data_IF_622945077226
#
_entry.id   IF_622945077226
#
_cell.length_a   1.000
_cell.length_b   1.000
_cell.length_c   1.000
_cell.angle_alpha   90.00
_cell.angle_beta   90.00
_cell.angle_gamma   90.00
#
_symmetry.space_group_name_H-M   'P 1'
#
loop_
_entity.id
_entity.type
_entity.pdbx_description
1 polymer ?
#
# COMPACT_ATOMS: atom_id res chain seq x y z
N UNK A 1 -26.10 15.74 -10.04
CA UNK A 1 -26.81 14.45 -10.08
C UNK A 1 -25.64 13.67 -9.62
N UNK A 2 -25.80 12.36 -9.30
CA UNK A 2 -24.59 11.45 -9.51
C UNK A 2 -25.41 10.52 -10.38
N UNK A 3 -24.73 10.00 -11.54
CA UNK A 3 -25.29 9.03 -12.61
C UNK A 3 -23.93 7.76 -12.58
N UNK A 4 -24.80 6.37 -12.34
CA UNK A 4 -23.94 5.13 -13.21
C UNK A 4 -24.87 4.61 -13.87
N UNK A 5 -24.24 3.85 -14.79
CA UNK A 5 -24.71 2.98 -15.90
C UNK A 5 -24.31 1.76 -15.71
N UNK A 6 -24.81 0.62 -15.73
CA UNK A 6 -24.41 -0.69 -15.86
C UNK A 6 -25.15 -1.53 -17.03
N UNK A 7 -23.94 -1.76 -18.12
CA UNK A 7 -24.14 -2.36 -19.55
C UNK A 7 -23.33 -3.85 -19.46
N UNK A 8 -24.49 -4.45 -20.38
CA UNK A 8 -23.91 -6.12 -20.66
C UNK A 8 -24.51 -6.54 -22.09
N UNK A 9 -23.74 -7.05 -22.50
CA UNK A 9 -23.81 -7.65 -24.13
C UNK A 9 -24.30 -9.22 -23.89
N UNK A 10 -25.06 -9.47 -22.82
CA UNK A 10 -25.43 -10.76 -22.65
C UNK A 10 -26.82 -10.59 -22.61
N UNK A 11 -27.61 -11.46 -23.14
CA UNK A 11 -29.10 -11.39 -23.50
C UNK A 11 -29.72 -11.71 -22.28
N UNK A 12 -28.78 -12.10 -21.34
CA UNK A 12 -29.76 -12.64 -20.12
C UNK A 12 -29.57 -11.40 -19.13
N UNK A 13 -29.12 -10.26 -19.38
CA UNK A 13 -28.65 -9.01 -18.33
C UNK A 13 -29.85 -8.92 -17.44
N UNK A 14 -31.11 -8.41 -17.80
CA UNK A 14 -31.92 -8.64 -17.36
C UNK A 14 -32.41 -9.05 -16.24
N UNK A 15 -32.26 -10.53 -16.26
CA UNK A 15 -32.78 -11.20 -15.27
C UNK A 15 -31.35 -11.67 -14.08
N UNK A 16 -30.18 -11.61 -14.53
CA UNK A 16 -29.07 -11.50 -13.94
C UNK A 16 -28.98 -10.47 -12.75
N UNK A 17 -29.34 -9.63 -13.00
CA UNK A 17 -29.49 -7.91 -12.20
C UNK A 17 -30.94 -8.40 -11.63
N UNK A 18 -31.74 -8.80 -11.88
CA UNK A 18 -33.71 -8.75 -11.73
C UNK A 18 -33.64 -8.01 -11.79
N UNK A 19 -33.87 -7.54 -12.55
CA UNK A 19 -34.68 -5.87 -13.11
C UNK A 19 -35.81 -6.63 -14.66
N UNK A 20 -37.03 -6.31 -14.49
CA UNK A 20 -37.64 -6.14 -15.68
C UNK A 20 -37.76 -5.09 -16.76
N UNK A 21 -37.29 -4.99 -17.48
CA UNK A 21 -36.99 -3.95 -19.11
C UNK A 21 -38.62 -3.45 -19.04
N UNK A 22 -39.42 -3.74 -19.39
CA UNK A 22 -40.84 -3.62 -19.32
C UNK A 22 -41.62 -2.80 -17.84
N UNK A 23 -40.75 -3.12 -17.09
CA UNK A 23 -41.12 -2.37 -15.89
C UNK A 23 -40.85 -0.74 -15.65
N UNK A 24 -41.46 0.37 -14.67
CA UNK A 24 -41.01 1.60 -15.18
C UNK A 24 -40.07 1.81 -13.95
N UNK A 25 -39.87 2.96 -14.24
CA UNK A 25 -38.84 3.35 -12.97
C UNK A 25 -38.84 3.00 -11.52
N UNK A 26 -37.71 2.80 -11.28
CA UNK A 26 -38.00 1.43 -9.78
C UNK A 26 -37.22 3.15 -9.07
N UNK A 27 -37.44 3.12 -7.74
CA UNK A 27 -37.18 4.06 -6.83
C UNK A 27 -36.61 3.27 -5.22
N UNK A 28 -35.73 3.92 -5.22
CA UNK A 28 -35.17 3.43 -3.66
C UNK A 28 -34.10 4.68 -2.88
N UNK A 29 -34.41 4.92 -1.51
CA UNK A 29 -33.83 5.78 -0.47
C UNK A 29 -32.28 5.41 -0.68
N UNK A 30 -31.63 6.33 -1.07
CA UNK A 30 -30.45 6.22 -0.73
C UNK A 30 -29.67 7.16 0.45
N UNK A 31 -28.97 7.24 1.39
CA UNK A 31 -28.81 8.04 2.46
C UNK A 31 -30.10 9.10 2.73
N UNK A 32 -30.26 10.52 2.60
CA UNK A 32 -31.21 11.55 2.07
C UNK A 32 -31.64 12.02 1.01
N UNK A 33 -30.90 10.80 -0.12
CA UNK A 33 -31.97 11.62 -1.17
C UNK A 33 -32.74 10.12 -1.76
N UNK A 34 -33.02 10.29 -2.88
CA UNK A 34 -33.65 9.55 -3.87
C UNK A 34 -33.30 9.14 -4.71
N UNK A 35 -32.84 7.54 -5.68
CA UNK A 35 -32.18 6.97 -6.95
C UNK A 35 -33.54 6.21 -7.49
N UNK A 36 -33.26 6.53 -8.52
CA UNK A 36 -33.75 6.19 -9.53
C UNK A 36 -32.87 5.15 -10.56
N UNK A 37 -33.86 4.01 -10.97
CA UNK A 37 -33.39 2.86 -11.82
C UNK A 37 -33.90 2.81 -12.76
N UNK A 38 -33.20 2.54 -14.19
CA UNK A 38 -34.13 2.30 -15.31
C UNK A 38 -33.38 1.93 -16.50
N UNK A 39 -34.52 1.33 -17.30
CA UNK A 39 -33.56 0.51 -18.57
C UNK A 39 -33.39 1.65 -19.72
N UNK A 40 -33.17 2.61 -20.62
CA UNK A 40 -32.44 3.16 -21.34
C UNK A 40 -32.78 2.22 -22.51
N UNK A 41 -32.27 1.26 -22.80
CA UNK A 41 -32.69 -0.26 -23.65
C UNK A 41 -32.36 -1.42 -23.01
N UNK A 42 -32.34 -2.33 -23.82
CA UNK A 42 -32.40 -4.30 -23.35
C UNK A 42 -31.12 -3.93 -22.07
N UNK A 43 -29.83 -3.87 -22.75
CA UNK A 43 -28.60 -4.31 -22.30
C UNK A 43 -27.79 -2.83 -21.69
N UNK A 44 -28.83 -1.68 -21.29
CA UNK A 44 -28.21 -1.01 -19.99
C UNK A 44 -29.34 -0.22 -19.28
N UNK A 45 -29.00 -0.35 -17.77
CA UNK A 45 -29.72 0.00 -16.65
C UNK A 45 -28.85 1.22 -15.85
N UNK A 46 -29.85 2.28 -15.88
CA UNK A 46 -29.18 3.35 -15.21
C UNK A 46 -29.55 3.44 -13.79
N UNK A 47 -29.38 4.19 -12.88
CA UNK A 47 -28.82 4.93 -11.42
C UNK A 47 -28.87 6.12 -11.85
N UNK A 48 -29.41 6.75 -11.71
CA UNK A 48 -29.56 8.33 -11.28
C UNK A 48 -29.67 8.82 -9.76
N UNK A 49 -29.08 9.71 -8.95
CA UNK A 49 -29.31 10.03 -7.76
C UNK A 49 -29.72 11.48 -7.79
N UNK A 50 -30.75 12.18 -6.76
CA UNK A 50 -30.91 13.19 -6.60
C UNK A 50 -30.82 13.17 -5.18
N UNK A 51 -29.77 14.07 -4.71
CA UNK A 51 -29.58 13.99 -3.33
C UNK A 51 -30.92 14.79 -2.85
N UNK A 52 -31.41 14.90 -1.16
CA UNK A 52 -32.18 16.22 -0.25
C UNK A 52 -31.67 17.17 -0.80
N UNK A 53 -32.88 18.10 -0.90
CA UNK A 53 -32.81 19.68 -1.06
C UNK A 53 -32.43 19.97 0.01
N UNK A 54 -32.50 20.21 1.21
CA UNK A 54 -32.54 20.44 2.56
C UNK A 54 -31.81 19.65 3.72
N UNK A 55 -30.88 18.33 3.01
CA UNK A 55 -29.44 18.05 3.77
C UNK A 55 -28.81 17.14 2.59
N UNK A 56 -27.78 16.80 3.83
CA UNK A 56 -26.33 16.78 2.78
C UNK A 56 -26.03 14.84 3.05
N UNK A 57 -26.64 14.08 1.77
CA UNK A 57 -26.48 12.98 2.31
C UNK A 57 -24.56 12.49 2.38
N UNK A 58 -23.89 13.18 1.69
CA UNK A 58 -22.35 12.97 1.76
C UNK A 58 -21.61 13.90 2.23
N UNK A 59 -21.87 14.05 3.60
CA UNK A 59 -20.97 15.09 4.58
C UNK A 59 -19.42 15.01 4.22
N UNK A 60 -19.01 16.22 3.84
CA UNK A 60 -17.15 16.42 3.86
C UNK A 60 -16.82 17.18 5.86
N UNK A 61 -17.91 17.08 6.35
CA UNK A 61 -17.40 17.05 7.88
C UNK A 61 -18.90 16.81 8.50
N UNK A 62 -18.86 16.60 10.32
CA UNK A 62 -20.15 15.84 10.41
C UNK A 62 -20.78 17.20 11.18
N UNK A 63 -20.53 18.54 10.94
CA UNK A 63 -21.61 19.67 10.92
C UNK A 63 -21.74 20.27 10.45
N UNK A 64 -21.79 19.95 8.95
CA UNK A 64 -22.26 19.96 7.55
C UNK A 64 -24.00 19.43 8.01
N UNK A 65 -24.59 20.20 7.57
CA UNK A 65 -26.11 20.43 7.94
C UNK A 65 -26.88 20.69 6.68
N UNK A 66 -26.52 22.09 5.88
CA UNK A 66 -26.63 22.47 5.07
C UNK A 66 -25.76 23.51 4.08
N UNK A 67 -24.95 22.74 2.87
CA UNK A 67 -24.31 23.12 2.00
C UNK A 67 -24.28 23.32 0.15
N UNK A 68 -24.33 24.72 -0.04
CA UNK A 68 -24.50 25.01 -1.61
C UNK A 68 -23.60 24.31 -2.39
N UNK A 69 -22.06 24.00 -1.87
CA UNK A 69 -21.03 24.33 -2.22
C UNK A 69 -20.17 22.54 -2.17
N UNK A 70 -20.91 21.62 -1.36
CA UNK A 70 -20.70 20.14 -1.75
C UNK A 70 -21.19 19.99 -2.70
N UNK A 71 -20.01 19.65 -3.74
CA UNK A 71 -20.00 18.69 -4.74
C UNK A 71 -20.47 16.97 -4.70
N UNK A 72 -19.94 16.74 -3.75
CA UNK A 72 -19.68 15.34 -3.21
C UNK A 72 -20.88 15.01 -3.60
N UNK A 73 -22.44 15.25 -3.77
CA UNK A 73 -23.90 14.59 -4.00
C UNK A 73 -23.12 14.17 -5.58
N UNK A 74 -22.69 14.88 -6.19
CA UNK A 74 -22.32 14.77 -8.01
C UNK A 74 -21.79 13.54 -8.40
N UNK A 75 -20.14 13.65 -7.02
CA UNK A 75 -18.94 12.93 -7.74
C UNK A 75 -18.32 12.14 -6.48
N UNK A 76 -19.33 12.03 -5.53
CA UNK A 76 -18.62 11.08 -4.30
C UNK A 76 -18.73 9.60 -5.05
N UNK A 77 -17.16 9.00 -4.57
CA UNK A 77 -17.04 7.94 -5.24
C UNK A 77 -17.88 6.89 -4.37
N UNK A 78 -18.57 7.32 -3.04
CA UNK A 78 -19.41 6.66 -2.05
C UNK A 78 -20.52 6.01 -3.07
N UNK A 79 -20.97 6.81 -4.08
CA UNK A 79 -22.22 6.78 -4.78
C UNK A 79 -22.21 5.22 -5.35
N UNK A 80 -21.32 5.05 -6.08
CA UNK A 80 -21.14 3.80 -7.27
C UNK A 80 -21.26 2.83 -5.60
N UNK A 81 -20.65 2.36 -4.96
CA UNK A 81 -21.47 1.19 -3.76
C UNK A 81 -22.36 1.78 -3.40
N UNK A 82 -23.03 2.63 -2.88
CA UNK A 82 -24.63 2.59 -2.86
C UNK A 82 -25.56 2.32 -3.70
N UNK A 83 -25.16 2.60 -4.90
CA UNK A 83 -25.62 2.08 -5.96
C UNK A 83 -25.58 0.49 -6.25
N UNK A 84 -24.64 0.14 -5.79
CA UNK A 84 -24.34 -1.67 -6.73
C UNK A 84 -25.11 -1.87 -5.20
N UNK A 85 -25.35 -1.85 -3.99
CA UNK A 85 -25.61 -2.00 -2.98
C UNK A 85 -27.37 -2.42 -3.30
N UNK A 86 -28.20 -0.92 -3.58
CA UNK A 86 -29.32 -0.90 -4.00
C UNK A 86 -29.92 -1.39 -4.90
N UNK A 87 -29.55 -1.71 -6.22
CA UNK A 87 -29.52 -1.77 -7.55
C UNK A 87 -29.15 -3.30 -7.89
N UNK A 88 -28.08 -3.39 -7.40
CA UNK A 88 -26.87 -4.32 -7.95
C UNK A 88 -26.84 -5.47 -6.99
N UNK A 89 -27.65 -5.43 -6.10
CA UNK A 89 -27.16 -6.55 -4.59
C UNK A 89 -27.58 -7.97 -5.21
N UNK A 90 -27.87 -8.23 -5.65
CA UNK A 90 -28.79 -9.33 -6.20
C UNK A 90 -27.10 -10.45 -6.79
N UNK A 91 -27.00 -10.08 -8.58
CA UNK A 91 -25.19 -10.20 -8.52
C UNK A 91 -24.23 -9.56 -7.86
N UNK A 92 -24.36 -9.28 -7.23
CA UNK A 92 -22.86 -8.63 -6.38
C UNK A 92 -22.94 -9.75 -5.04
N UNK A 93 -23.98 -10.50 -4.80
CA UNK A 93 -23.73 -11.73 -3.79
C UNK A 93 -24.01 -12.99 -4.16
N UNK A 94 -24.33 -13.57 -4.88
CA UNK A 94 -24.46 -14.91 -5.84
C UNK A 94 -24.00 -14.50 -6.85
N UNK A 95 -22.77 -14.92 -7.67
CA UNK A 95 -22.30 -15.23 -9.16
C UNK A 95 -23.93 -16.48 -9.98
N UNK A 96 -24.47 -15.94 -11.01
CA UNK A 96 -25.55 -16.16 -11.74
C UNK A 96 -24.77 -17.12 -12.47
N UNK A 97 -25.34 -18.41 -13.09
CA UNK A 97 -24.52 -19.15 -14.13
C UNK A 97 -25.01 -18.78 -15.79
N UNK A 98 -25.73 -17.83 -15.59
CA UNK A 98 -26.32 -17.20 -16.94
C UNK A 98 -24.87 -16.18 -17.09
N UNK A 99 -23.84 -15.54 -16.00
CA UNK A 99 -23.27 -15.02 -16.09
C UNK A 99 -21.85 -15.90 -16.79
N UNK A 100 -21.95 -16.04 -17.72
CA UNK A 100 -20.46 -16.77 -18.64
C UNK A 100 -19.85 -15.88 -19.22
N UNK A 101 -18.51 -16.16 -19.74
CA UNK A 101 -17.09 -15.55 -19.99
C UNK A 101 -17.46 -14.96 -21.70
N UNK A 102 -17.21 -14.36 -21.64
CA UNK A 102 -17.28 -13.94 -23.48
C UNK A 102 -17.89 -12.75 -23.93
N UNK A 103 -18.96 -12.32 -23.34
CA UNK A 103 -19.77 -11.10 -23.49
C UNK A 103 -19.37 -9.84 -22.57
N UNK A 104 -19.52 -8.56 -23.02
CA UNK A 104 -18.55 -7.40 -22.58
C UNK A 104 -19.77 -6.99 -21.88
N UNK A 105 -18.94 -6.67 -20.35
CA UNK A 105 -19.79 -5.76 -19.05
C UNK A 105 -19.02 -4.72 -18.82
N UNK A 106 -20.10 -3.18 -18.73
CA UNK A 106 -19.39 -1.91 -18.33
C UNK A 106 -20.18 -1.49 -17.35
N UNK A 107 -18.94 -0.95 -16.16
CA UNK A 107 -19.50 -0.38 -15.46
C UNK A 107 -19.46 1.30 -15.35
N UNK A 108 -20.26 2.23 -16.32
CA UNK A 108 -19.95 3.60 -16.41
C UNK A 108 -20.25 4.52 -14.90
N UNK A 109 -19.57 5.45 -14.80
CA UNK A 109 -19.51 6.37 -13.43
C UNK A 109 -19.37 7.51 -14.54
N UNK A 110 -20.47 8.57 -14.60
CA UNK A 110 -20.38 9.54 -15.44
C UNK A 110 -19.55 10.67 -14.58
N UNK A 111 -19.31 10.93 -13.52
CA UNK A 111 -18.52 11.97 -12.45
C UNK A 111 -18.27 11.51 -11.29
N UNK A 112 -16.63 11.29 -10.84
CA UNK A 112 -16.56 10.66 -9.36
C UNK A 112 -15.08 11.76 -9.63
N UNK A 113 -15.28 11.73 -8.24
CA UNK A 113 -14.00 12.72 -7.51
C UNK A 113 -12.69 11.64 -7.08
N UNK A 114 -11.62 11.83 -7.96
CA UNK A 114 -10.43 11.29 -8.00
C UNK A 114 -9.35 11.82 -7.18
N UNK A 115 -9.09 11.29 -5.77
CA UNK A 115 -8.04 12.68 -5.12
C UNK A 115 -6.67 12.20 -5.78
N UNK A 116 -6.61 10.58 -5.59
CA UNK A 116 -5.30 9.92 -6.02
C UNK A 116 -5.16 9.09 -7.31
N UNK A 117 -5.20 9.84 -8.53
CA UNK A 117 -5.40 8.60 -9.92
C UNK A 117 -4.18 7.65 -9.74
N UNK A 118 -3.12 7.13 -8.58
CA UNK A 118 -2.28 6.11 -8.72
C UNK A 118 -3.11 4.89 -8.28
N UNK A 119 -3.85 5.28 -7.52
CA UNK A 119 -4.94 3.83 -7.21
C UNK A 119 -4.87 3.35 -8.03
N UNK A 120 -5.96 3.67 -9.57
CA UNK A 120 -6.34 3.56 -10.66
C UNK A 120 -5.75 2.91 -11.46
N UNK A 121 -4.22 3.56 -11.58
CA UNK A 121 -3.00 2.88 -12.52
C UNK A 121 -3.02 1.15 -11.93
N UNK A 122 -2.76 1.28 -10.62
CA UNK A 122 -2.47 0.38 -9.61
C UNK A 122 -3.58 -1.14 -10.43
N UNK A 123 -4.61 -0.73 -9.86
CA UNK A 123 -5.93 -1.43 -10.61
C UNK A 123 -5.77 -1.89 -12.01
N UNK A 124 -5.19 -1.18 -12.70
CA UNK A 124 -5.09 -1.55 -14.59
C UNK A 124 -4.06 -2.28 -14.60
N UNK A 125 -3.08 -1.82 -13.58
CA UNK A 125 -1.85 -2.84 -14.18
C UNK A 125 -1.49 -3.66 -13.47
N UNK A 126 -2.30 -4.45 -12.25
CA UNK A 126 -2.83 -5.39 -12.02
C UNK A 126 -3.78 -6.30 -12.08
N UNK A 127 -4.77 -6.01 -12.83
CA UNK A 127 -5.89 -6.80 -13.29
C UNK A 127 -6.20 -6.33 -14.95
N UNK A 128 -5.24 -7.24 -14.99
CA UNK A 128 -5.19 -7.03 -16.72
C UNK A 128 -6.23 -7.83 -17.65
N UNK A 129 -7.71 -8.79 -16.92
CA UNK A 129 -8.42 -8.97 -17.44
C UNK A 129 -9.91 -7.68 -17.32
N UNK A 130 -9.41 -6.16 -16.68
CA UNK A 130 -9.95 -5.35 -16.89
C UNK A 130 -9.49 -4.20 -17.51
N UNK A 131 -10.29 -2.92 -18.27
CA UNK A 131 -9.90 -1.99 -18.55
C UNK A 131 -10.62 -0.87 -17.64
N UNK A 132 -9.63 0.32 -17.78
CA UNK A 132 -10.19 1.35 -16.83
C UNK A 132 -9.89 2.53 -17.72
N UNK A 133 -10.84 3.00 -18.33
CA UNK A 133 -10.86 4.36 -19.06
C UNK A 133 -11.16 5.89 -17.90
N UNK A 134 -10.53 6.73 -17.94
CA UNK A 134 -10.75 7.93 -17.32
C UNK A 134 -10.80 9.19 -18.39
N UNK A 135 -11.62 9.79 -18.54
CA UNK A 135 -12.10 11.18 -19.04
C UNK A 135 -12.54 12.27 -18.00
N UNK A 136 -11.03 13.16 -18.22
CA UNK A 136 -11.70 13.80 -17.41
C UNK A 136 -12.07 15.39 -17.51
N UNK A 137 -12.54 15.85 -16.79
CA UNK A 137 -13.86 16.53 -16.99
C UNK A 137 -13.80 18.00 -16.41
N UNK A 138 -13.09 18.20 -14.96
CA UNK A 138 -12.56 19.64 -14.51
C UNK A 138 -11.83 19.15 -13.08
N UNK A 139 -11.05 19.65 -12.71
CA UNK A 139 -9.98 19.41 -11.23
C UNK A 139 -10.27 17.66 -11.10
N UNK A 140 -10.48 17.66 -9.87
CA UNK A 140 -10.20 16.04 -10.15
C UNK A 140 -11.54 15.45 -9.89
N UNK A 141 -12.37 15.69 -10.84
CA UNK A 141 -13.42 14.83 -11.44
C UNK A 141 -13.43 14.43 -12.88
N UNK A 142 -13.83 12.83 -13.02
CA UNK A 142 -13.42 12.48 -14.14
C UNK A 142 -14.75 11.61 -14.51
N UNK A 143 -14.92 11.34 -15.90
CA UNK A 143 -15.68 10.20 -16.05
C UNK A 143 -14.67 9.01 -16.06
N UNK A 144 -15.37 7.57 -15.53
CA UNK A 144 -14.84 6.54 -15.42
C UNK A 144 -15.70 5.34 -16.10
N UNK A 145 -14.82 4.59 -17.29
CA UNK A 145 -15.59 3.27 -17.92
C UNK A 145 -14.33 2.49 -17.12
N UNK A 146 -15.50 1.62 -16.57
CA UNK A 146 -14.31 -0.21 -16.34
C UNK A 146 -14.85 -1.24 -16.93
N UNK A 147 -14.86 -1.63 -17.84
CA UNK A 147 -14.81 -2.86 -19.01
C UNK A 147 -14.22 -4.47 -18.64
N UNK A 148 -14.80 -5.57 -19.07
CA UNK A 148 -14.24 -6.77 -18.43
C UNK A 148 -15.45 -7.81 -19.32
N UNK A 149 -14.69 -9.28 -20.01
CA UNK A 149 -15.51 -10.10 -20.30
C UNK A 149 -15.23 -10.86 -20.09
N UNK A 150 -14.74 -11.15 -18.78
CA UNK A 150 -15.04 -12.12 -17.51
C UNK A 150 -16.12 -12.55 -17.02
N UNK A 151 -16.75 -11.50 -16.63
CA UNK A 151 -18.15 -11.84 -15.46
C UNK A 151 -19.11 -10.61 -14.91
N UNK A 152 -19.85 -10.30 -15.25
CA UNK A 152 -20.64 -8.88 -14.26
C UNK A 152 -20.45 -8.88 -13.18
N UNK A 153 -20.66 -10.24 -12.34
CA UNK A 153 -20.19 -10.68 -10.85
C UNK A 153 -19.05 -9.88 -10.38
N UNK A 154 -17.96 -10.20 -10.94
CA UNK A 154 -16.14 -9.78 -10.87
C UNK A 154 -16.26 -8.15 -10.97
N UNK A 155 -17.11 -7.92 -11.94
CA UNK A 155 -17.01 -6.09 -12.73
C UNK A 155 -17.80 -5.39 -11.18
N UNK A 156 -18.89 -6.21 -10.54
CA UNK A 156 -19.47 -5.11 -9.74
C UNK A 156 -18.22 -5.56 -8.44
N UNK A 157 -17.37 -6.49 -8.45
CA UNK A 157 -16.65 -6.28 -7.09
C UNK A 157 -15.55 -5.40 -7.27
N UNK A 158 -14.76 -5.36 -8.36
CA UNK A 158 -13.56 -4.76 -9.27
C UNK A 158 -14.11 -3.34 -8.68
N UNK A 159 -15.29 -2.59 -9.17
CA UNK A 159 -15.78 -1.69 -8.99
C UNK A 159 -16.05 -1.33 -7.70
N UNK A 160 -16.44 -2.53 -6.78
CA UNK A 160 -16.53 -2.08 -5.06
C UNK A 160 -15.42 -1.94 -4.74
N UNK A 161 -14.62 -2.61 -4.82
CA UNK A 161 -13.10 -2.54 -4.29
C UNK A 161 -12.29 -1.48 -4.75
N UNK A 162 -12.39 -1.13 -5.98
CA UNK A 162 -11.61 0.47 -6.73
C UNK A 162 -12.37 1.51 -6.09
N UNK A 163 -13.87 1.41 -5.99
CA UNK A 163 -14.53 2.53 -5.50
C UNK A 163 -14.35 3.01 -3.76
N UNK A 164 -13.91 2.17 -3.46
CA UNK A 164 -13.69 1.94 -1.61
C UNK A 164 -12.49 2.61 -1.40
N UNK A 165 -11.42 2.13 -1.94
CA UNK A 165 -9.91 2.98 -2.21
C UNK A 165 -9.97 4.27 -2.28
N UNK A 166 -11.14 4.96 -3.61
CA UNK A 166 -10.40 5.87 -4.14
C UNK A 166 -11.36 6.97 -3.00
N UNK A 167 -12.86 6.15 -2.38
CA UNK A 167 -13.09 7.16 -1.30
C UNK A 167 -12.43 7.52 0.14
N UNK A 168 -11.50 6.70 0.29
CA UNK A 168 -10.56 6.52 1.54
C UNK A 168 -9.86 8.49 1.43
N UNK A 169 -9.95 8.58 0.24
CA UNK A 169 -9.05 9.31 -0.09
C UNK A 169 -9.53 10.71 -0.73
N UNK A 170 -11.18 10.54 0.05
CA UNK A 170 -12.12 11.77 -0.22
C UNK A 170 -12.31 12.73 0.38
N UNK A 171 -13.06 13.69 0.81
CA UNK A 171 -13.38 14.35 1.08
C UNK A 171 -14.41 14.15 2.28
N UNK A 172 -15.05 12.74 2.08
CA UNK A 172 -16.22 12.19 2.59
C UNK A 172 -15.33 11.69 4.17
N UNK A 173 -16.17 11.08 5.26
CA UNK A 173 -15.75 10.37 6.36
C UNK A 173 -16.74 9.04 6.26
N UNK A 174 -16.08 8.25 6.47
CA UNK A 174 -16.49 6.98 5.70
C UNK A 174 -15.18 6.20 7.64
N UNK A 175 -17.00 5.66 7.74
CA UNK A 175 -16.68 4.77 9.14
C UNK A 175 -16.24 2.80 8.33
N UNK A 176 -15.10 2.73 8.70
CA UNK A 176 -14.95 1.22 8.13
C UNK A 176 -15.15 0.64 9.49
N UNK A 177 -15.84 -0.27 10.17
CA UNK A 177 -16.76 -1.45 10.61
C UNK A 177 -16.21 -2.78 9.94
N UNK A 178 -15.95 -3.61 11.28
CA UNK A 178 -15.97 -4.97 10.46
C UNK A 178 -16.85 -5.26 9.61
N UNK A 179 -17.62 -5.51 9.64
CA UNK A 179 -19.17 -5.76 9.01
C UNK A 179 -18.46 -5.09 7.30
N UNK A 180 -18.23 -4.26 7.01
CA UNK A 180 -17.42 -3.49 6.01
C UNK A 180 -16.14 -4.15 5.58
N UNK A 181 -15.51 -4.66 6.30
CA UNK A 181 -14.27 -5.04 6.08
C UNK A 181 -14.68 -6.35 5.85
N UNK A 182 -15.78 -7.71 6.12
CA UNK A 182 -16.19 -8.73 6.05
C UNK A 182 -16.34 -8.86 4.45
N UNK A 183 -17.29 -7.73 4.21
CA UNK A 183 -18.59 -7.56 2.93
C UNK A 183 -17.02 -7.12 1.66
N UNK A 184 -15.24 -6.12 2.15
CA UNK A 184 -14.89 -6.12 1.05
C UNK A 184 -13.72 -6.89 0.87
N UNK A 185 -13.59 -7.79 1.96
CA UNK A 185 -12.68 -8.86 1.91
C UNK A 185 -13.31 -10.28 1.12
N UNK A 186 -13.73 -10.39 1.30
CA UNK A 186 -15.23 -11.29 0.25
C UNK A 186 -14.98 -11.01 -1.26
N UNK A 187 -14.97 -9.40 -1.34
CA UNK A 187 -14.94 -8.77 -3.00
C UNK A 187 -13.50 -8.99 -3.31
N UNK A 188 -12.66 -8.84 -2.60
CA UNK A 188 -10.75 -9.20 -3.06
C UNK A 188 -10.75 -10.67 -3.19
N UNK A 189 -11.57 -11.61 -2.45
CA UNK A 189 -11.60 -13.27 -2.72
C UNK A 189 -12.56 -13.30 -4.10
N UNK A 190 -13.46 -12.83 -4.21
CA UNK A 190 -14.32 -13.09 -5.59
C UNK A 190 -13.79 -12.80 -7.15
N UNK A 191 -12.34 -11.45 -6.85
CA UNK A 191 -11.51 -11.03 -8.14
C UNK A 191 -10.44 -11.81 -8.10
N UNK A 192 -10.32 -12.44 -6.95
CA UNK A 192 -8.98 -13.10 -6.79
C UNK A 192 -7.68 -12.10 -6.76
N UNK A 193 -8.27 -11.37 -6.15
CA UNK A 193 -7.08 -10.04 -6.21
C UNK A 193 -5.42 -10.59 -5.89
N UNK A 194 -4.59 -9.85 -7.05
CA UNK A 194 -3.58 -10.00 -6.83
C UNK A 194 -2.64 -9.78 -5.45
N UNK A 195 -1.68 -10.33 -5.00
CA UNK A 195 -0.47 -9.57 -3.96
C UNK A 195 -0.56 -7.89 -3.54
N UNK A 196 -0.71 -7.37 -5.27
CA UNK A 196 -0.44 -5.82 -4.47
C UNK A 196 -1.29 -5.51 -4.26
N UNK A 197 -2.97 -5.72 -4.90
CA UNK A 197 -3.87 -5.02 -4.21
C UNK A 197 -4.63 -5.33 -2.71
N UNK A 198 -3.87 -6.74 -2.33
CA UNK A 198 -3.97 -7.39 -0.81
C UNK A 198 -3.34 -6.41 0.06
N UNK A 199 -2.01 -6.07 -0.46
CA UNK A 199 -1.20 -5.68 0.46
C UNK A 199 -1.53 -3.89 0.38
N UNK A 200 -1.89 -3.41 -0.39
CA UNK A 200 -2.78 -2.06 -0.23
C UNK A 200 -3.92 -2.14 0.72
N UNK A 201 -4.79 -3.29 0.66
CA UNK A 201 -5.55 -3.39 1.55
C UNK A 201 -5.63 -3.39 2.65
N UNK A 202 -4.72 -4.36 2.74
CA UNK A 202 -4.07 -4.77 4.01
C UNK A 202 -3.50 -3.32 4.93
N UNK A 203 -2.76 -2.50 4.43
CA UNK A 203 -1.88 -1.24 4.88
C UNK A 203 -3.18 0.02 5.01
N UNK A 204 -3.70 0.24 4.35
CA UNK A 204 -5.03 1.04 4.36
C UNK A 204 -6.15 1.25 5.30
N UNK A 205 -6.61 -0.33 5.26
CA UNK A 205 -7.92 -0.35 5.75
C UNK A 205 -7.74 -1.09 6.95
N UNK A 206 -6.67 -1.85 7.44
CA UNK A 206 -6.36 -2.82 8.35
C UNK A 206 -5.03 -1.77 9.20
N UNK A 207 -5.83 -0.64 9.67
CA UNK A 207 -4.36 0.60 10.36
C UNK A 207 -3.93 0.04 11.94
N UNK A 208 -4.71 -0.68 12.62
CA UNK A 208 -4.39 -1.25 14.23
C UNK A 208 -3.92 -2.63 13.94
N UNK A 209 -3.11 -2.95 15.04
CA UNK A 209 -2.28 -4.41 15.31
C UNK A 209 -3.68 -5.30 15.10
N UNK A 210 -4.88 -4.68 16.21
CA UNK A 210 -5.57 -5.64 16.53
C UNK A 210 -6.67 -6.30 15.11
N UNK A 211 -6.80 -5.18 14.50
CA UNK A 211 -7.75 -5.61 13.26
C UNK A 211 -7.01 -6.09 12.12
N UNK A 212 -5.89 -5.79 12.23
CA UNK A 212 -4.29 -6.47 11.37
C UNK A 212 -4.49 -8.24 11.54
N UNK A 213 -4.48 -8.25 13.04
CA UNK A 213 -4.40 -9.84 13.07
C UNK A 213 -5.26 -10.21 13.35
N UNK A 214 -6.55 -9.42 13.29
CA UNK A 214 -7.82 -10.26 12.88
C UNK A 214 -7.89 -11.20 11.53
N UNK A 215 -7.69 -10.04 10.80
CA UNK A 215 -7.84 -10.44 9.21
C UNK A 215 -6.92 -11.05 8.09
N UNK A 216 -5.37 -10.57 9.04
CA UNK A 216 -4.19 -11.04 8.34
C UNK A 216 -4.73 -12.72 7.55
N UNK A 217 -5.28 -13.58 7.67
CA UNK A 217 -4.76 -14.92 7.47
C UNK A 217 -6.07 -14.72 6.16
N UNK A 218 -7.46 -14.01 6.61
CA UNK A 218 -8.37 -14.03 5.56
C UNK A 218 -7.71 -13.49 3.77
N UNK A 219 -6.91 -11.96 3.75
CA UNK A 219 -6.71 -11.01 3.22
C UNK A 219 -5.19 -11.98 2.22
N UNK A 220 -4.38 -12.95 3.04
CA UNK A 220 -3.77 -14.19 2.09
C UNK A 220 -4.11 -14.56 1.36
N UNK A 221 -5.46 -15.36 1.62
CA UNK A 221 -5.97 -16.51 0.68
C UNK A 221 -6.16 -15.82 -0.59
N UNK A 222 -5.76 -16.40 -1.95
CA UNK A 222 -5.40 -16.64 -3.18
C UNK A 222 -4.93 -18.03 -3.44
N UNK A 223 -5.82 -18.45 -4.96
CA UNK A 223 -5.66 -19.65 -5.70
C UNK A 223 -3.91 -19.45 -6.52
N UNK A 224 -3.34 -17.82 -6.53
CA UNK A 224 -2.28 -17.40 -7.45
C UNK A 224 -1.15 -18.00 -6.51
N UNK A 225 -0.79 -17.50 -5.19
CA UNK A 225 0.38 -17.76 -4.70
C UNK A 225 0.25 -17.46 -3.39
N UNK A 226 1.68 -18.29 -2.69
CA UNK A 226 1.50 -17.90 -1.23
C UNK A 226 1.71 -17.10 -1.15
N UNK A 227 1.16 -15.93 -0.15
CA UNK A 227 1.38 -14.70 0.06
C UNK A 227 1.21 -14.57 1.95
N UNK A 228 2.83 -13.91 2.37
CA UNK A 228 2.89 -13.52 4.04
C UNK A 228 3.15 -11.83 3.68
N UNK A 229 2.14 -11.39 4.42
CA UNK A 229 1.82 -9.92 4.60
C UNK A 229 2.53 -9.74 6.14
N UNK A 230 2.95 -8.37 6.07
CA UNK A 230 3.59 -8.12 7.34
C UNK A 230 2.73 -6.77 7.71
N UNK A 231 3.02 -6.23 9.07
CA UNK A 231 1.80 -5.08 9.72
C UNK A 231 3.07 -3.84 9.21
N UNK A 232 2.02 -2.66 8.58
CA UNK A 232 2.67 -1.31 8.33
C UNK A 232 3.25 -1.28 6.94
N UNK A 233 4.06 -0.26 6.84
CA UNK A 233 4.41 -0.05 5.97
C UNK A 233 5.84 -1.16 5.87
N UNK A 234 6.88 -1.83 4.44
CA UNK A 234 7.93 -1.90 3.96
C UNK A 234 8.90 -1.37 5.17
N UNK A 235 9.23 0.11 5.47
CA UNK A 235 10.53 0.79 6.28
C UNK A 235 9.59 0.14 7.76
N UNK A 236 8.54 0.27 8.15
CA UNK A 236 7.98 -0.19 9.67
C UNK A 236 8.17 -1.64 9.74
N UNK A 237 8.21 -2.44 8.93
CA UNK A 237 8.48 -3.94 8.77
C UNK A 237 9.63 -4.18 9.27
N UNK A 238 10.67 -3.55 8.31
CA UNK A 238 11.75 -3.31 8.40
C UNK A 238 12.59 -2.91 9.96
N UNK A 239 12.19 -1.75 10.33
CA UNK A 239 12.25 -1.52 11.36
C UNK A 239 12.05 -2.19 12.85
N UNK A 240 10.59 -2.63 12.61
CA UNK A 240 10.69 -4.03 13.86
C UNK A 240 11.07 -4.88 14.03
N UNK A 241 11.79 -5.56 12.23
CA UNK A 241 12.75 -6.52 12.08
C UNK A 241 13.72 -6.36 12.56
N UNK A 242 14.57 -5.05 12.45
CA UNK A 242 15.72 -4.48 13.23
C UNK A 242 16.04 -4.80 14.91
N UNK A 243 14.72 -3.85 15.13
CA UNK A 243 14.43 -3.75 16.64
C UNK A 243 13.89 -4.74 17.34
N UNK A 244 13.82 -6.33 16.62
CA UNK A 244 13.60 -7.37 17.42
C UNK A 244 15.15 -8.13 17.06
N UNK A 245 16.37 -7.94 16.86
CA UNK A 245 17.27 -8.42 16.52
C UNK A 245 18.52 -7.43 17.22
N UNK A 246 18.22 -6.05 18.20
CA UNK A 246 19.32 -5.70 18.45
C UNK A 246 19.09 -5.68 19.89
N UNK A 247 19.82 -5.94 20.91
CA UNK A 247 19.62 -6.22 22.24
C UNK A 247 19.24 -4.71 22.95
N UNK A 248 19.78 -3.46 22.53
CA UNK A 248 19.77 -2.56 22.77
C UNK A 248 20.31 -2.33 24.10
N UNK A 249 21.24 -3.29 24.26
CA UNK A 249 22.13 -2.56 25.50
C UNK A 249 23.57 -2.16 25.13
N UNK A 250 24.12 -1.61 24.36
CA UNK A 250 24.92 -0.77 23.39
C UNK A 250 25.18 -0.03 22.46
N UNK A 251 25.75 1.15 22.37
CA UNK A 251 25.45 2.29 21.85
C UNK A 251 25.41 1.77 20.07
N UNK A 252 24.36 2.76 19.21
CA UNK A 252 23.89 2.24 17.81
C UNK A 252 24.93 3.16 17.19
N UNK A 253 25.47 3.13 15.53
CA UNK A 253 25.92 3.42 14.99
C UNK A 253 24.71 3.69 13.42
N UNK A 254 24.12 4.17 13.61
CA UNK A 254 23.30 4.57 12.41
C UNK A 254 23.46 5.41 10.99
N UNK A 255 24.26 4.51 9.88
CA UNK A 255 24.43 5.07 9.22
C UNK A 255 23.40 5.08 8.08
N UNK A 256 23.22 6.35 7.56
CA UNK A 256 22.21 6.73 6.68
C UNK A 256 21.01 7.07 7.65
N UNK A 257 21.05 7.63 8.46
CA UNK A 257 19.75 7.69 9.44
C UNK A 257 18.25 8.58 9.04
N UNK A 258 18.93 9.35 7.62
CA UNK A 258 17.83 10.13 6.95
C UNK A 258 17.12 10.71 8.12
N UNK A 259 15.34 11.07 7.96
CA UNK A 259 15.09 11.93 9.26
C UNK A 259 15.04 11.59 10.07
N UNK A 260 15.85 10.43 10.54
CA UNK A 260 15.59 9.54 12.04
C UNK A 260 14.44 8.77 12.44
N UNK A 261 14.26 8.09 11.02
CA UNK A 261 12.93 6.95 11.16
C UNK A 261 13.38 5.77 12.29
N UNK A 262 14.64 5.57 12.04
CA UNK A 262 15.38 4.33 13.32
C UNK A 262 15.67 5.38 14.55
N UNK A 263 16.61 6.43 14.31
CA UNK A 263 17.26 6.98 15.28
C UNK A 263 16.67 7.64 16.28
N UNK A 264 15.37 8.07 15.85
CA UNK A 264 14.02 8.65 17.23
C UNK A 264 13.75 7.98 17.95
N UNK A 265 12.95 6.70 17.58
CA UNK A 265 12.22 5.70 18.62
C UNK A 265 13.13 4.49 18.80
N UNK A 266 14.83 4.40 18.36
CA UNK A 266 15.88 3.66 18.93
C UNK A 266 16.18 4.08 19.83
N UNK A 267 17.06 5.52 19.92
CA UNK A 267 17.41 6.14 21.21
C UNK A 267 16.90 6.45 22.37
N UNK A 268 15.18 6.06 22.31
CA UNK A 268 14.76 6.12 23.55
C UNK A 268 14.73 4.83 24.40
N UNK A 269 15.09 3.39 23.57
CA UNK A 269 15.40 2.46 24.27
C UNK A 269 16.71 2.29 25.12
N UNK A 270 17.92 3.16 24.39
CA UNK A 270 19.20 3.18 24.44
C UNK A 270 19.39 3.41 25.73
N UNK A 271 20.58 2.87 26.83
CA UNK A 271 21.35 3.46 28.38
C UNK A 271 22.06 4.02 27.88
N UNK A 272 22.71 4.24 26.74
CA UNK A 272 24.11 4.80 26.46
C UNK A 272 23.51 5.92 24.57
N UNK A 273 24.86 6.24 23.90
CA UNK A 273 24.32 6.47 23.00
C UNK A 273 23.97 6.02 21.71
N UNK A 274 23.37 7.10 20.79
CA UNK A 274 22.66 6.51 19.75
C UNK A 274 23.55 7.60 18.64
N UNK A 275 24.61 7.10 17.57
CA UNK A 275 24.99 7.76 16.87
C UNK A 275 24.22 8.33 15.37
N UNK A 276 23.93 9.13 15.17
CA UNK A 276 23.26 9.03 13.49
C UNK A 276 24.09 9.80 12.79
N UNK A 277 24.01 9.30 11.61
CA UNK A 277 25.35 10.00 10.53
C UNK A 277 24.55 9.72 9.18
N UNK A 278 24.69 11.03 8.54
CA UNK A 278 24.14 10.86 7.26
C UNK A 278 24.62 12.28 6.60
N UNK A 279 24.75 12.18 5.37
CA UNK A 279 25.50 12.94 4.38
C UNK A 279 24.95 14.36 3.77
N UNK A 280 23.74 14.05 4.42
CA UNK A 280 22.06 15.11 3.71
C UNK A 280 22.11 16.13 5.59
N UNK A 281 22.68 17.09 5.28
CA UNK A 281 22.49 18.17 6.25
C UNK A 281 21.18 18.56 6.79
N UNK A 282 19.97 18.73 5.76
CA UNK A 282 18.77 18.75 6.15
C UNK A 282 17.92 17.84 6.87
N UNK A 283 18.38 16.75 6.33
CA UNK A 283 18.12 15.56 7.28
C UNK A 283 18.43 15.62 8.66
N UNK A 284 19.33 15.62 8.80
CA UNK A 284 20.13 16.18 10.27
C UNK A 284 19.41 16.96 10.88
N UNK A 285 19.49 18.42 10.48
CA UNK A 285 18.75 19.59 10.88
C UNK A 285 17.31 18.81 11.47
N UNK A 286 16.42 18.34 10.93
CA UNK A 286 15.16 17.71 11.11
C UNK A 286 15.40 17.04 12.35
N UNK A 287 16.31 15.75 12.32
CA UNK A 287 16.96 14.66 13.29
C UNK A 287 16.53 15.57 14.63
N UNK A 288 17.64 16.68 14.58
CA UNK A 288 18.02 17.31 15.50
C UNK A 288 16.88 18.10 16.34
N UNK A 289 15.90 18.54 15.46
CA UNK A 289 14.68 18.90 16.31
C UNK A 289 13.82 18.53 16.48
N UNK A 290 13.52 17.03 15.79
CA UNK A 290 12.92 15.93 16.25
C UNK A 290 13.73 15.34 17.52
N UNK A 291 14.46 14.79 18.12
CA UNK A 291 15.13 15.25 19.04
C UNK A 291 14.76 16.12 19.98
N UNK A 292 15.20 17.26 20.11
CA UNK A 292 15.02 18.46 21.18
C UNK A 292 13.37 18.38 21.72
N UNK A 293 12.28 17.88 20.59
CA UNK A 293 11.01 18.00 20.74
C UNK A 293 10.46 17.31 21.41
N UNK A 294 11.40 15.89 21.39
CA UNK A 294 10.93 14.40 22.15
C UNK A 294 11.67 14.44 23.60
N UNK A 295 12.61 15.15 24.19
CA UNK A 295 13.58 15.08 25.02
C UNK A 295 14.96 14.05 24.68
N UNK A 296 15.37 13.71 23.92
CA UNK A 296 16.19 12.73 23.39
C UNK A 296 17.81 13.18 23.76
N UNK A 297 18.06 13.21 24.51
CA UNK A 297 19.74 13.67 25.10
C UNK A 297 20.79 12.84 24.46
N UNK A 298 20.64 11.75 24.26
CA UNK A 298 21.63 10.28 24.05
C UNK A 298 21.88 10.23 22.65
N UNK A 299 21.44 11.22 21.41
CA UNK A 299 21.76 11.05 20.09
C UNK A 299 22.46 12.55 19.75
N UNK A 300 23.33 11.34 18.71
CA UNK A 300 24.83 12.53 18.54
C UNK A 300 24.58 12.48 17.21
N UNK A 301 24.71 13.49 16.55
CA UNK A 301 24.86 13.73 14.94
C UNK A 301 26.16 13.86 14.41
N UNK A 302 26.61 13.40 13.24
CA UNK A 302 27.33 13.41 12.45
C UNK A 302 27.27 13.43 10.93
N UNK A 303 28.14 14.30 9.96
CA UNK A 303 27.79 14.42 9.08
C UNK A 303 28.19 13.36 7.69
N UNK A 304 29.37 12.79 8.56
CA UNK A 304 29.63 11.65 7.45
C UNK A 304 30.36 10.62 8.76
N UNK A 305 30.76 9.37 8.21
CA UNK A 305 31.74 7.94 8.93
C UNK A 305 32.79 8.28 9.10
N UNK A 306 33.94 9.22 8.57
CA UNK A 306 35.11 9.62 8.62
C UNK A 306 35.16 11.03 10.01
N UNK A 307 34.23 11.74 10.02
CA UNK A 307 33.63 12.51 10.90
C UNK A 307 33.61 11.98 12.61
N UNK A 308 32.67 10.70 12.45
CA UNK A 308 32.56 9.71 13.37
C UNK A 308 33.66 9.39 13.91
N UNK A 309 34.27 8.65 13.40
CA UNK A 309 35.48 7.93 13.44
C UNK A 309 36.86 8.65 14.16
N UNK A 310 37.15 10.04 13.66
CA UNK A 310 37.80 11.08 14.16
C UNK A 310 37.26 11.10 16.01
N UNK A 311 36.20 11.20 16.00
CA UNK A 311 35.79 11.12 17.43
C UNK A 311 35.79 9.30 18.72
N UNK A 312 35.15 8.27 17.84
CA UNK A 312 35.23 7.10 18.23
C UNK A 312 36.29 6.83 18.81
N UNK A 313 36.05 6.04 19.90
CA UNK A 313 36.71 5.49 21.49
C UNK A 313 37.12 4.39 20.79
N UNK A 314 37.08 3.11 19.76
CA UNK A 314 36.84 1.98 20.05
C UNK A 314 35.66 1.49 21.27
N UNK A 315 34.54 2.38 21.29
CA UNK A 315 33.77 1.21 22.02
C UNK A 315 33.03 0.30 21.60
N UNK A 316 32.57 -1.09 21.77
CA UNK A 316 31.81 -2.17 21.21
C UNK A 316 30.44 -1.19 20.61
N UNK A 317 29.58 -1.60 19.51
CA UNK A 317 28.59 -0.78 18.80
C UNK A 317 27.80 -1.76 18.74
N UNK A 318 26.51 -1.62 18.39
CA UNK A 318 25.83 -2.37 17.07
C UNK A 318 25.66 -1.54 16.22
N UNK A 319 25.74 -1.66 14.29
CA UNK A 319 25.86 -0.93 13.46
C UNK A 319 24.42 -1.29 12.76
N UNK A 320 23.62 -0.04 12.00
CA UNK A 320 22.65 -0.68 11.26
C UNK A 320 22.92 0.47 9.79
N UNK A 321 23.12 0.02 8.51
CA UNK A 321 23.21 0.07 7.55
C UNK A 321 22.16 0.29 6.20
N UNK A 322 20.69 0.32 6.42
CA UNK A 322 20.05 0.07 6.25
C UNK A 322 19.53 0.91 4.60
N UNK A 323 19.23 0.25 3.22
CA UNK A 323 18.75 1.28 2.32
C UNK A 323 19.89 2.04 2.21
N UNK A 324 21.00 2.15 2.25
CA UNK A 324 21.95 2.66 1.58
C UNK A 324 22.60 2.16 0.41
N UNK A 325 23.20 1.10 0.72
CA UNK A 325 24.55 0.11 -0.51
C UNK A 325 24.00 0.76 -1.79
N UNK A 326 22.77 0.44 -1.93
CA UNK A 326 22.02 0.48 -2.98
C UNK A 326 21.76 2.14 -4.29
N UNK A 327 22.33 3.17 -3.03
CA UNK A 327 22.63 4.46 -4.05
C UNK A 327 23.71 4.36 -3.81
N UNK A 328 24.87 3.42 -3.60
CA UNK A 328 26.24 3.63 -4.01
C UNK A 328 26.63 2.88 -4.95
N UNK A 329 27.91 2.86 -5.99
CA UNK A 329 28.09 1.61 -6.88
C UNK A 329 28.82 0.48 -6.18
N UNK A 330 28.62 -0.58 -6.96
CA UNK A 330 29.00 -1.67 -6.33
C UNK A 330 30.48 -1.88 -5.47
N UNK A 331 31.46 -1.14 -5.79
CA UNK A 331 32.67 -1.17 -5.55
C UNK A 331 32.57 -0.05 -4.39
N UNK A 332 32.20 1.12 -4.44
CA UNK A 332 31.69 1.77 -3.15
C UNK A 332 31.29 1.68 -1.85
N UNK A 333 29.95 0.89 -2.55
CA UNK A 333 29.91 0.20 -1.44
C UNK A 333 30.38 -1.18 -0.64
N UNK A 334 31.46 -1.60 -1.19
CA UNK A 334 32.01 -3.08 -1.06
C UNK A 334 32.97 -2.37 -0.04
N UNK A 335 33.83 -1.26 -0.53
CA UNK A 335 34.88 -0.27 -0.07
C UNK A 335 34.13 0.22 1.32
N UNK A 336 32.94 0.34 1.13
CA UNK A 336 32.77 1.30 2.42
C UNK A 336 32.02 0.16 3.77
N UNK A 337 31.44 -0.94 3.32
CA UNK A 337 31.35 -2.01 4.44
C UNK A 337 32.48 -2.60 4.99
N UNK A 338 33.89 -2.83 3.95
CA UNK A 338 34.93 -3.13 4.74
C UNK A 338 35.41 -2.40 5.41
N UNK A 339 35.11 -0.89 4.96
CA UNK A 339 35.99 0.27 6.20
C UNK A 339 35.52 0.01 7.24
N UNK A 340 33.69 -0.16 7.54
CA UNK A 340 33.34 -0.25 8.55
C UNK A 340 33.69 -1.57 9.87
N UNK A 341 33.94 -2.59 8.52
CA UNK A 341 34.11 -4.25 9.07
C UNK A 341 35.43 -4.13 9.73
N UNK A 342 36.68 -3.19 9.45
CA UNK A 342 37.85 -2.65 9.96
C UNK A 342 37.94 -1.38 10.96
N UNK A 343 37.24 -0.97 11.33
CA UNK A 343 37.42 0.27 11.98
C UNK A 343 36.78 0.48 12.87
N UNK A 344 35.45 -0.18 13.06
CA UNK A 344 34.29 -0.03 14.31
C UNK A 344 34.48 -1.65 15.13
N UNK A 345 34.60 -1.24 16.31
CA UNK A 345 34.01 -3.30 17.07
C UNK A 345 32.99 -2.92 17.54
N UNK A 346 31.95 -3.96 16.38
CA UNK A 346 30.74 -4.29 16.84
C UNK A 346 30.80 -5.66 17.07
N UNK A 347 29.28 -5.88 17.72
CA UNK A 347 29.04 -6.98 18.10
C UNK A 347 27.91 -7.43 17.05
N UNK A 348 26.75 -6.68 16.27
CA UNK A 348 25.85 -7.02 15.25
C UNK A 348 25.80 -5.81 13.89
N UNK A 349 25.75 -5.80 12.85
CA UNK A 349 26.00 -4.93 11.95
C UNK A 349 25.10 -5.49 11.10
N UNK A 350 23.78 -4.84 10.87
CA UNK A 350 22.41 -4.98 10.11
C UNK A 350 23.12 -4.56 9.02
N UNK A 351 22.94 -5.24 7.58
CA UNK A 351 22.91 -4.30 6.28
C UNK A 351 21.72 -4.97 5.65
N UNK A 352 21.07 -3.75 5.12
CA UNK A 352 19.32 -4.17 4.28
C UNK A 352 19.78 -3.38 3.01
N UNK A 353 18.82 -4.07 2.07
CA UNK A 353 18.51 -3.29 1.01
C UNK A 353 17.38 -3.89 -0.09
N UNK A 354 16.64 -3.51 -1.08
CA UNK A 354 16.07 -3.89 -1.73
C UNK A 354 16.04 -5.67 -2.38
N UNK A 355 15.16 -6.40 -2.88
CA UNK A 355 15.59 -7.47 -2.98
C UNK A 355 14.45 -7.49 -4.81
N UNK A 356 15.39 -7.32 -5.33
CA UNK A 356 14.98 -7.13 -7.04
C UNK A 356 13.99 -8.23 -7.90
N UNK A 357 14.10 -9.41 -7.48
CA UNK A 357 13.06 -10.85 -7.02
C UNK A 357 11.91 -9.99 -7.09
N UNK A 358 11.49 -9.29 -6.13
CA UNK A 358 10.22 -9.19 -5.82
C UNK A 358 9.32 -8.58 -6.63
N UNK A 359 10.21 -6.73 -7.18
CA UNK A 359 10.07 -5.91 -8.56
C UNK A 359 8.57 -6.78 -8.57
N UNK A 360 8.71 -7.63 -9.51
CA UNK A 360 7.55 -8.48 -10.68
C UNK A 360 6.31 -8.38 -9.74
N UNK A 361 6.06 -8.43 -8.45
CA UNK A 361 4.75 -8.45 -7.86
C UNK A 361 4.48 -7.10 -6.77
N UNK A 362 5.06 -6.09 -7.58
CA UNK A 362 4.99 -4.57 -8.17
C UNK A 362 4.86 -4.23 -9.62
N UNK A 363 5.07 -5.07 -10.40
CA UNK A 363 4.53 -5.14 -11.94
C UNK A 363 5.82 -3.59 -12.54
N UNK A 364 6.73 -3.66 -11.66
CA UNK A 364 7.65 -2.70 -12.02
C UNK A 364 8.89 -2.97 -13.07
N UNK A 365 8.40 -2.29 -13.74
CA UNK A 365 9.82 -2.16 -14.92
C UNK A 365 11.29 -1.40 -14.55
N UNK A 366 12.01 -2.19 -14.08
CA UNK A 366 13.55 -1.55 -13.40
C UNK A 366 13.57 -1.29 -11.84
N UNK A 367 14.16 -0.08 -11.68
CA UNK A 367 14.32 -0.50 -9.36
C UNK A 367 13.61 0.10 -9.62
N UNK A 368 13.11 -0.03 -7.78
CA UNK A 368 12.13 1.06 -6.82
C UNK A 368 12.22 2.22 -6.94
N UNK A 369 13.23 2.50 -6.94
CA UNK A 369 13.75 4.18 -7.15
C UNK A 369 15.04 4.79 -7.97
N UNK A 370 14.42 5.85 -8.87
CA UNK A 370 15.34 6.36 -9.77
C UNK A 370 16.52 7.18 -9.29
N UNK A 371 17.04 6.81 -8.21
CA UNK A 371 18.13 7.32 -7.61
C UNK A 371 18.83 5.89 -7.27
N UNK A 372 18.73 4.69 -7.72
CA UNK A 372 19.67 3.61 -6.97
C UNK A 372 20.13 3.61 -8.12
N UNK A 373 21.56 3.13 -7.98
CA UNK A 373 22.64 2.65 -9.08
C UNK A 373 22.47 1.05 -9.18
N UNK A 374 22.12 0.41 -8.29
CA UNK A 374 21.68 -1.06 -8.58
C UNK A 374 20.82 -1.92 -7.62
N UNK A 375 19.91 -2.94 -8.28
CA UNK A 375 19.10 -3.51 -7.27
C UNK A 375 19.59 -5.20 -7.73
N UNK A 376 19.95 -6.02 -6.54
CA UNK A 376 20.49 -7.30 -7.16
C UNK A 376 19.44 -8.48 -6.28
N UNK A 377 19.02 -9.35 -7.02
CA UNK A 377 18.49 -10.33 -6.76
C UNK A 377 19.00 -11.41 -5.45
N UNK A 378 18.04 -11.98 -5.02
CA UNK A 378 18.56 -12.62 -3.49
C UNK A 378 19.58 -13.65 -3.52
N UNK A 379 19.94 -14.29 -5.21
CA UNK A 379 21.46 -15.04 -4.93
C UNK A 379 22.31 -14.19 -5.42
N UNK A 380 22.71 -13.31 -6.52
CA UNK A 380 23.58 -12.35 -6.18
C UNK A 380 23.61 -11.57 -5.38
N UNK A 381 23.02 -10.92 -4.62
CA UNK A 381 23.29 -10.23 -3.11
C UNK A 381 24.08 -10.85 -2.35
N UNK A 382 23.74 -12.71 -2.04
CA UNK A 382 23.90 -13.44 -1.18
C UNK A 382 25.47 -13.98 -1.42
N UNK A 383 25.94 -14.08 -3.30
CA UNK A 383 27.23 -14.55 -3.52
C UNK A 383 28.10 -13.10 -3.31
N UNK A 384 27.46 -11.74 -3.60
CA UNK A 384 28.15 -10.47 -3.35
C UNK A 384 28.87 -10.19 -2.12
N UNK A 385 28.18 -10.42 -1.05
CA UNK A 385 27.94 -10.22 0.61
C UNK A 385 28.90 -10.92 0.97
N UNK A 386 28.45 -12.40 0.37
CA UNK A 386 29.59 -13.56 0.85
C UNK A 386 30.92 -12.94 0.59
N UNK A 387 31.81 -13.24 -0.63
CA UNK A 387 32.53 -12.55 -0.81
C UNK A 387 33.77 -11.06 -0.18
N UNK A 388 32.18 -10.46 0.16
CA UNK A 388 33.20 -9.11 0.93
C UNK A 388 33.42 -9.42 2.52
N UNK A 389 32.07 -10.33 2.97
CA UNK A 389 32.63 -11.17 4.62
C UNK A 389 33.97 -11.71 4.93
N UNK A 390 34.27 -12.77 3.43
CA UNK A 390 35.36 -13.26 3.43
C UNK A 390 36.76 -12.77 3.41
N UNK A 391 36.51 -11.15 2.56
CA UNK A 391 37.75 -10.58 2.02
C UNK A 391 37.86 -9.76 4.10
N UNK A 392 36.53 -9.11 4.29
CA UNK A 392 36.45 -8.41 5.53
C UNK A 392 36.81 -9.74 6.76
N UNK A 393 37.27 -10.84 6.26
CA UNK A 393 37.54 -11.75 7.84
C UNK A 393 36.23 -11.69 8.79
N UNK A 394 35.11 -11.54 8.23
CA UNK A 394 33.42 -11.55 9.40
C UNK A 394 32.82 -12.23 8.81
N UNK A 395 32.10 -12.93 9.54
CA UNK A 395 30.55 -14.05 8.99
C UNK A 395 29.31 -13.31 9.60
N UNK A 396 28.22 -13.91 8.39
CA UNK A 396 26.84 -13.43 8.91
C UNK A 396 25.98 -14.33 8.66
N UNK A 397 24.33 -13.98 9.03
CA UNK A 397 23.02 -14.49 8.10
C UNK A 397 22.58 -13.99 7.63
N UNK A 398 22.33 -14.19 6.59
CA UNK A 398 21.19 -14.09 5.39
C UNK A 398 19.86 -13.68 6.20
N UNK A 399 19.10 -12.49 5.75
CA UNK A 399 17.68 -12.49 6.42
C UNK A 399 17.12 -11.75 5.28
N UNK A 400 15.64 -12.03 5.46
CA UNK A 400 14.76 -11.89 4.56
C UNK A 400 13.63 -11.06 5.13
N UNK A 401 13.16 -9.95 4.80
CA UNK A 401 12.42 -9.20 5.15
C UNK A 401 11.09 -8.29 4.87
N UNK A 402 10.03 -8.56 5.65
CA UNK A 402 8.47 -7.79 5.03
C UNK A 402 7.98 -8.55 4.35
N UNK A 403 6.79 -8.04 3.62
CA UNK A 403 5.84 -8.78 2.79
C UNK A 403 6.71 -9.96 1.89
N UNK A 404 6.05 -11.12 1.71
CA UNK A 404 6.27 -12.13 1.00
C UNK A 404 5.65 -12.62 -0.27
N UNK A 405 5.85 -12.78 -1.28
CA UNK A 405 5.19 -14.33 -2.28
C UNK A 405 5.92 -15.00 -2.39
N UNK A 406 5.99 -16.69 -2.35
CA UNK A 406 6.77 -17.40 -2.84
C UNK A 406 7.57 -17.33 -1.77
N UNK A 407 7.64 -16.92 -0.95
CA UNK A 407 8.82 -17.16 0.03
C UNK A 407 10.02 -15.77 -0.40
N UNK A 408 9.89 -15.11 -1.31
CA UNK A 408 10.08 -13.83 -1.93
C UNK A 408 9.80 -13.21 -1.29
N UNK A 409 10.80 -11.84 -0.24
CA UNK A 409 10.70 -10.70 0.15
C UNK A 409 10.74 -9.70 -0.53
N UNK A 410 9.83 -8.28 0.31
CA UNK A 410 10.50 -7.24 -0.34
C UNK A 410 11.94 -6.92 0.19
N UNK A 411 12.33 -6.96 1.00
CA UNK A 411 13.48 -6.54 1.51
C UNK A 411 14.72 -7.68 1.69
N UNK A 412 16.16 -7.51 1.51
CA UNK A 412 16.42 -8.43 1.82
C UNK A 412 18.07 -8.07 2.28
N UNK A 413 18.84 -8.52 3.39
CA UNK A 413 19.77 -8.00 4.60
C UNK A 413 20.59 -9.47 4.79
N UNK A 414 22.02 -8.73 5.38
CA UNK A 414 22.35 -9.62 6.40
C UNK A 414 22.79 -9.00 7.65
N UNK A 415 22.89 -9.73 8.83
CA UNK A 415 23.45 -9.56 9.94
C UNK A 415 25.21 -9.81 10.05
N UNK A 416 26.13 -9.36 9.94
CA UNK A 416 27.06 -9.57 10.30
C UNK A 416 28.05 -9.76 11.73
N UNK A 417 28.86 -10.74 12.06
CA UNK A 417 29.45 -10.74 13.05
C UNK A 417 31.19 -10.70 13.10
N UNK A 418 31.54 -10.85 13.96
CA UNK A 418 33.17 -11.01 13.99
C UNK A 418 33.25 -12.58 13.99
N UNK A 419 34.39 -12.89 13.14
CA UNK A 419 34.45 -14.79 13.93
C UNK A 419 34.94 -15.09 14.74
N UNK A 420 34.19 -15.44 15.83
CA UNK A 420 34.76 -16.64 16.92
C UNK A 420 33.79 -15.77 18.18
N UNK A 421 32.90 -14.45 18.14
CA UNK A 421 32.42 -13.85 18.98
C UNK A 421 30.82 -15.25 19.68
#
# INVERSE_FOLDING_TARGET
MAIVQLRSENPDFSYMIKKNPNSGMSLRSIRKGIAYGWFSNADTYNVYFKDAENEVSYKQSEQEHFEYLNVSRYNTPLFPLNAINEFFSAPMKQHDERDAEGYEHVFFINMIHIERLLYLTFFEKHLKDFTFELKHHADKSYALTITTRTSLHQLLHVVSVLCLFLSMFGKEHIDISDNILDKYIKSIHVIDAPFYIRSLFARNFLTTRERYRKYKTEIEKTSRYPIQLEYGSTGLQRRNYISSKLPFTKSIVDIGCGEGFYAIPFATKLPQYYYAIDINEQSLDLVRRRAVEKEISNLILFSSLDQFLQDYNGEQVDVILTEVIEHMSKEEARVFIKQICSQLDFDHFIITTPNSDFNQFYELEGYRHDDHKWEMGQEEFQAWMTEIMEEAGVQGQFVSIGDGVNDIHTTQGVIVQRKGA
#
